data_IF_308172247744
#
_entry.id   IF_308172247744
#
_cell.length_a   1.000
_cell.length_b   1.000
_cell.length_c   1.000
_cell.angle_alpha   90.00
_cell.angle_beta   90.00
_cell.angle_gamma   90.00
#
_symmetry.space_group_name_H-M   'P 1'
#
loop_
_entity.id
_entity.type
_entity.pdbx_description
1 polymer ?
#
# COMPACT_ATOMS: atom_id res chain seq x y z
N UNK A 1 5.33 -43.12 -26.05
CA UNK A 1 5.21 -41.92 -27.18
C UNK A 1 5.61 -40.75 -25.67
N UNK A 2 6.50 -39.81 -26.81
CA UNK A 2 6.77 -38.66 -26.47
C UNK A 2 5.69 -37.48 -25.57
N UNK A 3 5.38 -37.23 -24.88
CA UNK A 3 4.50 -36.42 -24.63
C UNK A 3 5.08 -35.01 -24.61
N UNK A 4 4.61 -34.31 -25.52
CA UNK A 4 5.25 -32.77 -25.62
C UNK A 4 4.88 -31.96 -24.66
N UNK A 5 6.44 -31.38 -24.41
CA UNK A 5 6.91 -30.43 -23.63
C UNK A 5 6.38 -29.37 -24.80
N UNK A 6 4.88 -28.58 -23.94
CA UNK A 6 4.61 -27.09 -24.49
C UNK A 6 3.25 -27.44 -25.35
N UNK A 7 2.26 -27.10 -25.11
CA UNK A 7 1.23 -27.36 -27.08
C UNK A 7 1.65 -25.91 -27.36
N UNK A 8 2.49 -26.16 -28.18
CA UNK A 8 2.26 -24.61 -29.13
C UNK A 8 0.95 -24.94 -30.29
N UNK A 9 0.16 -23.60 -30.05
CA UNK A 9 -1.27 -23.83 -30.89
C UNK A 9 -0.65 -23.12 -32.29
N UNK A 10 -0.80 -24.16 -33.52
CA UNK A 10 0.10 -23.51 -34.58
C UNK A 10 -1.07 -23.28 -35.46
N UNK A 11 -2.13 -23.21 -35.01
CA UNK A 11 -3.13 -22.30 -35.53
C UNK A 11 -4.38 -21.52 -34.68
N UNK A 12 -3.86 -20.28 -34.38
CA UNK A 12 -4.09 -19.28 -33.06
C UNK A 12 -5.97 -18.94 -33.56
N UNK A 13 -6.42 -18.89 -32.46
CA UNK A 13 -8.22 -18.09 -33.29
C UNK A 13 -8.26 -16.93 -33.46
N UNK A 14 -7.25 -16.15 -33.37
CA UNK A 14 -6.70 -14.80 -33.79
C UNK A 14 -6.28 -14.49 -35.13
N UNK A 15 -5.43 -15.90 -35.66
CA UNK A 15 -5.32 -16.12 -37.02
C UNK A 15 -5.34 -14.75 -37.94
N UNK A 16 -6.25 -15.04 -38.49
CA UNK A 16 -7.38 -14.43 -39.19
C UNK A 16 -8.42 -13.20 -39.27
N UNK A 17 -7.59 -12.65 -37.98
CA UNK A 17 -8.45 -11.33 -37.50
C UNK A 17 -7.62 -10.18 -38.04
N UNK A 18 -8.15 -9.42 -39.06
CA UNK A 18 -7.23 -8.50 -39.74
C UNK A 18 -7.01 -7.40 -38.97
N UNK A 19 -7.19 -6.92 -37.83
CA UNK A 19 -6.66 -5.77 -36.61
C UNK A 19 -5.92 -6.39 -35.57
N UNK A 20 -5.57 -7.68 -35.53
CA UNK A 20 -4.90 -7.99 -34.03
C UNK A 20 -3.43 -8.16 -34.77
N UNK A 21 -2.83 -7.47 -33.70
CA UNK A 21 -1.35 -7.66 -33.77
C UNK A 21 -1.00 -8.22 -32.17
N UNK A 22 -0.70 -9.43 -32.33
CA UNK A 22 -0.89 -10.15 -31.26
C UNK A 22 1.00 -9.71 -30.04
N UNK A 23 1.42 -8.82 -30.79
CA UNK A 23 2.78 -8.71 -30.07
C UNK A 23 2.29 -7.22 -29.17
N UNK A 24 1.76 -6.65 -29.80
CA UNK A 24 0.45 -5.42 -29.31
C UNK A 24 -0.28 -5.90 -28.06
N UNK A 25 -0.75 -7.10 -28.01
CA UNK A 25 -1.87 -7.99 -27.54
C UNK A 25 -1.60 -8.16 -25.84
N UNK A 26 -0.09 -8.28 -25.89
CA UNK A 26 0.64 -8.44 -25.06
C UNK A 26 0.78 -7.59 -24.10
N UNK A 27 0.21 -7.15 -22.80
CA UNK A 27 0.65 -6.00 -22.02
C UNK A 27 2.10 -5.98 -20.89
N UNK A 28 1.78 -5.43 -20.52
CA UNK A 28 2.55 -5.40 -19.64
C UNK A 28 2.15 -5.90 -18.38
N UNK A 29 2.50 -6.30 -16.84
CA UNK A 29 1.69 -6.75 -15.49
C UNK A 29 2.28 -6.52 -14.44
N UNK A 30 1.91 -5.26 -14.00
CA UNK A 30 2.73 -4.63 -12.30
C UNK A 30 3.40 -5.54 -11.21
N UNK A 31 1.65 -6.72 -11.40
CA UNK A 31 2.30 -7.74 -10.56
C UNK A 31 3.07 -8.95 -10.59
N UNK A 32 3.13 -9.44 -11.86
CA UNK A 32 3.45 -10.52 -12.49
C UNK A 32 5.35 -10.22 -12.72
N UNK A 33 5.09 -9.37 -13.37
CA UNK A 33 6.37 -8.73 -14.30
C UNK A 33 7.20 -7.61 -13.15
N UNK A 34 6.84 -6.93 -12.47
CA UNK A 34 7.44 -5.78 -11.52
C UNK A 34 7.66 -6.46 -10.18
N UNK A 35 6.64 -6.93 -9.54
CA UNK A 35 6.65 -7.26 -8.42
C UNK A 35 7.55 -8.81 -8.36
N UNK A 36 6.52 -9.42 -8.78
CA UNK A 36 6.94 -11.15 -8.71
C UNK A 36 8.31 -11.60 -9.60
N UNK A 37 8.76 -10.43 -10.65
CA UNK A 37 9.40 -10.93 -11.09
C UNK A 37 10.70 -10.20 -11.12
N UNK A 38 10.68 -8.73 -11.55
CA UNK A 38 12.45 -7.91 -11.47
C UNK A 38 12.57 -7.84 -9.49
N UNK A 39 11.57 -6.84 -9.24
CA UNK A 39 11.49 -6.93 -7.12
C UNK A 39 11.96 -8.36 -7.09
N UNK A 40 11.36 -9.66 -7.27
CA UNK A 40 12.02 -10.96 -6.99
C UNK A 40 13.66 -11.30 -6.89
N UNK A 41 14.01 -10.99 -8.05
CA UNK A 41 15.03 -11.02 -8.44
C UNK A 41 15.92 -9.85 -7.82
N UNK A 42 15.74 -9.03 -7.92
CA UNK A 42 16.41 -7.82 -7.26
C UNK A 42 16.56 -7.78 -5.58
N UNK A 43 15.57 -8.47 -5.03
CA UNK A 43 15.83 -9.13 -3.40
C UNK A 43 16.65 -10.09 -3.19
N UNK A 44 16.67 -10.74 -4.30
CA UNK A 44 17.39 -12.14 -3.83
C UNK A 44 19.05 -11.71 -4.30
N UNK A 45 19.45 -10.69 -5.20
CA UNK A 45 20.48 -10.16 -5.33
C UNK A 45 20.99 -9.26 -4.65
N UNK A 46 20.41 -8.88 -3.45
CA UNK A 46 20.33 -7.87 -2.74
C UNK A 46 20.92 -8.67 -1.32
N UNK A 47 20.61 -9.83 -1.09
CA UNK A 47 20.62 -11.14 -0.19
C UNK A 47 22.04 -11.17 -0.39
N UNK A 48 22.87 -11.51 -1.43
CA UNK A 48 23.86 -11.91 -2.10
C UNK A 48 24.54 -10.80 -1.80
N UNK A 49 24.25 -10.04 -2.32
CA UNK A 49 24.97 -8.51 -2.20
C UNK A 49 25.74 -7.89 -1.23
N UNK A 50 24.71 -8.42 0.02
CA UNK A 50 25.05 -8.12 1.30
C UNK A 50 26.38 -8.90 2.16
N UNK A 51 27.12 -8.10 2.74
CA UNK A 51 28.46 -8.93 2.45
C UNK A 51 28.11 -10.11 3.95
N UNK A 52 27.50 -9.37 4.84
CA UNK A 52 27.22 -9.96 6.48
C UNK A 52 26.01 -10.81 6.97
N UNK A 53 25.96 -12.21 6.62
CA UNK A 53 24.99 -12.88 6.50
C UNK A 53 23.72 -12.36 7.48
N UNK A 54 22.26 -11.93 7.63
CA UNK A 54 21.96 -11.75 8.73
C UNK A 54 21.69 -10.13 8.30
N UNK A 55 22.52 -9.43 8.04
CA UNK A 55 22.85 -8.05 8.08
C UNK A 55 21.33 -7.23 7.46
N UNK A 56 20.95 -7.83 6.40
CA UNK A 56 19.94 -7.41 5.77
C UNK A 56 18.88 -7.54 6.94
N UNK A 57 18.13 -8.48 7.68
CA UNK A 57 17.76 -8.79 8.70
C UNK A 57 17.74 -7.83 9.78
N UNK A 58 18.95 -7.73 10.25
CA UNK A 58 19.00 -6.73 11.03
C UNK A 58 18.97 -5.56 10.97
N UNK A 59 19.18 -5.01 9.92
CA UNK A 59 18.34 -3.70 9.49
C UNK A 59 16.91 -3.33 9.13
N UNK A 60 16.38 -4.41 8.80
CA UNK A 60 14.81 -4.57 8.51
C UNK A 60 14.15 -4.38 10.26
N UNK A 61 14.87 -5.17 10.65
CA UNK A 61 14.07 -4.97 12.65
C UNK A 61 14.82 -3.64 13.18
N UNK A 62 15.51 -2.80 12.90
CA UNK A 62 16.26 -1.65 13.45
C UNK A 62 15.55 -0.86 12.42
N UNK A 63 14.78 -0.46 11.52
CA UNK A 63 13.67 0.23 10.76
C UNK A 63 13.16 1.20 12.41
N UNK A 64 12.82 2.03 12.07
CA UNK A 64 11.73 2.99 12.51
C UNK A 64 10.38 2.50 11.95
N UNK A 65 9.27 2.36 13.45
CA UNK A 65 7.97 2.20 12.75
C UNK A 65 7.69 3.73 11.56
N UNK A 66 7.34 3.22 10.67
CA UNK A 66 6.69 3.98 9.83
C UNK A 66 5.21 4.14 9.29
N UNK A 67 4.57 5.03 8.79
CA UNK A 67 3.23 5.05 8.45
C UNK A 67 2.76 4.71 7.10
N UNK A 68 2.14 3.41 6.97
CA UNK A 68 1.80 3.66 5.10
C UNK A 68 3.29 2.44 5.12
N UNK A 69 3.92 1.47 6.20
CA UNK A 69 5.20 1.02 5.68
C UNK A 69 4.79 -0.25 7.12
N UNK A 70 4.71 -1.31 6.36
CA UNK A 70 4.90 -2.90 6.66
C UNK A 70 6.51 -3.11 7.57
N UNK A 71 6.47 -2.90 9.33
CA UNK A 71 7.42 -3.23 9.81
C UNK A 71 7.59 -4.83 9.76
N UNK A 72 8.90 -5.30 9.87
CA UNK A 72 9.48 -6.64 9.47
C UNK A 72 10.42 -7.09 10.83
N UNK A 73 9.39 -7.36 12.30
CA UNK A 73 10.10 -7.68 13.13
C UNK A 73 10.85 -9.33 13.21
N UNK A 74 11.36 -10.04 12.41
CA UNK A 74 11.70 -10.69 12.12
C UNK A 74 12.78 -10.75 11.16
N UNK A 75 12.29 -9.95 10.14
CA UNK A 75 13.37 -9.87 8.83
C UNK A 75 12.50 -10.38 7.38
N UNK A 76 12.99 -10.74 6.93
CA UNK A 76 12.30 -11.49 5.35
C UNK A 76 12.95 -12.95 5.47
N UNK A 77 14.18 -13.01 5.74
CA UNK A 77 14.32 -14.33 6.11
C UNK A 77 13.16 -15.50 6.99
N UNK A 78 12.56 -15.15 7.78
CA UNK A 78 11.98 -15.77 8.99
C UNK A 78 10.41 -15.40 7.28
N UNK A 79 9.85 -14.93 6.13
CA UNK A 79 8.77 -15.11 5.73
C UNK A 79 8.86 -16.04 4.50
N UNK A 80 7.87 -17.05 4.25
CA UNK A 80 7.40 -17.97 3.84
C UNK A 80 6.43 -17.72 3.16
N UNK A 81 6.02 -18.15 1.89
CA UNK A 81 5.18 -17.68 0.82
C UNK A 81 4.46 -16.20 0.86
N UNK A 82 5.57 -15.58 0.09
CA UNK A 82 5.57 -13.75 0.53
C UNK A 82 4.20 -13.40 -0.45
N UNK A 83 3.57 -12.63 -0.20
CA UNK A 83 2.34 -12.30 -0.53
C UNK A 83 2.40 -11.22 -1.80
N UNK A 84 1.63 -10.92 -2.58
CA UNK A 84 1.59 -9.15 -3.41
C UNK A 84 1.97 -7.66 -2.45
N UNK A 85 1.01 -7.87 -1.74
CA UNK A 85 1.20 -6.68 -0.29
C UNK A 85 2.33 -6.76 0.21
N UNK A 86 3.07 -7.80 0.79
CA UNK A 86 4.26 -7.67 1.31
C UNK A 86 5.52 -7.53 0.83
N UNK A 87 5.41 -8.00 -0.52
CA UNK A 87 6.45 -7.21 -1.76
C UNK A 87 6.62 -5.71 -2.01
N UNK A 88 4.97 -5.33 -2.28
CA UNK A 88 5.20 -3.88 -2.24
C UNK A 88 5.76 -3.14 -0.75
N UNK A 89 5.62 -3.82 0.11
CA UNK A 89 6.20 -3.16 1.36
C UNK A 89 7.84 -3.25 1.12
N UNK A 90 8.32 -4.54 0.63
CA UNK A 90 9.73 -5.03 0.85
C UNK A 90 10.29 -4.05 -0.17
N UNK A 91 9.38 -3.44 -1.09
CA UNK A 91 9.90 -2.53 -2.20
C UNK A 91 10.15 -1.20 -1.55
N UNK A 92 8.92 -0.98 -0.22
CA UNK A 92 9.11 0.73 0.21
C UNK A 92 10.66 0.41 1.19
N UNK A 93 11.17 -0.35 1.57
CA UNK A 93 11.92 -0.24 2.74
C UNK A 93 13.32 -0.88 2.14
N UNK A 94 13.19 -1.53 0.72
CA UNK A 94 14.65 -2.07 0.38
C UNK A 94 15.85 -0.88 0.50
N UNK A 95 15.95 -0.61 -0.16
CA UNK A 95 16.52 0.99 -0.19
C UNK A 95 17.21 1.66 1.05
N UNK A 96 16.36 1.48 2.00
CA UNK A 96 16.60 2.63 3.04
C UNK A 96 17.88 1.51 3.94
N UNK A 97 17.46 0.00 3.70
CA UNK A 97 18.38 -0.90 4.04
C UNK A 97 19.70 -1.42 3.75
N UNK A 98 19.72 -0.73 2.66
CA UNK A 98 21.45 -1.40 1.77
C UNK A 98 22.22 0.03 1.81
N UNK A 99 21.80 1.34 2.68
CA UNK A 99 22.72 2.61 2.24
C UNK A 99 23.56 1.88 2.80
N UNK A 100 25.01 2.64 2.69
CA UNK A 100 26.21 2.17 3.37
C UNK A 100 26.71 0.73 3.56
N UNK A 101 26.25 -0.17 2.86
CA UNK A 101 26.67 -1.33 2.85
C UNK A 101 26.98 -1.41 1.24
N UNK A 102 25.53 -1.33 -0.14
CA UNK A 102 26.19 -1.83 -0.86
C UNK A 102 26.87 0.10 -1.76
N UNK A 103 28.01 -0.25 -2.81
CA UNK A 103 28.39 0.82 -3.13
C UNK A 103 27.42 1.96 -4.11
N UNK A 104 27.76 2.64 -4.45
CA UNK A 104 27.08 3.93 -5.19
C UNK A 104 26.30 3.81 -6.48
N UNK A 105 27.00 2.84 -7.42
CA UNK A 105 26.48 2.47 -7.79
C UNK A 105 25.45 1.11 -8.31
N UNK A 106 25.91 0.38 -7.21
CA UNK A 106 24.58 -0.99 -6.98
C UNK A 106 23.32 -0.26 -6.48
N UNK A 107 23.37 1.01 -5.51
CA UNK A 107 22.44 1.97 -5.06
C UNK A 107 21.65 2.37 -6.32
N UNK A 108 22.59 3.20 -7.01
CA UNK A 108 21.29 3.67 -8.39
C UNK A 108 21.12 2.55 -8.93
N UNK A 109 21.57 1.11 -9.63
CA UNK A 109 20.96 0.33 -10.57
C UNK A 109 19.81 -0.16 -9.68
N UNK A 110 19.21 -0.11 -8.46
CA UNK A 110 18.54 -0.85 -7.40
C UNK A 110 17.76 0.58 -7.25
N UNK A 111 18.08 1.09 -7.00
CA UNK A 111 17.07 2.72 -7.40
C UNK A 111 16.17 3.00 -8.41
N UNK A 112 16.79 2.82 -9.61
CA UNK A 112 16.43 3.00 -10.79
C UNK A 112 15.02 2.27 -11.02
N UNK A 113 15.24 0.85 -10.45
CA UNK A 113 14.34 -0.33 -10.51
C UNK A 113 13.05 -0.02 -9.44
N UNK A 114 13.27 0.29 -8.53
CA UNK A 114 12.48 0.86 -7.76
C UNK A 114 11.78 1.80 -7.87
N UNK A 115 12.03 2.87 -8.59
CA UNK A 115 11.43 4.22 -9.18
C UNK A 115 11.06 3.77 -10.32
N UNK A 116 11.67 2.90 -10.99
CA UNK A 116 10.54 2.68 -12.51
C UNK A 116 9.04 1.80 -11.66
N UNK A 117 8.77 1.01 -10.74
CA UNK A 117 8.00 0.38 -10.42
C UNK A 117 7.14 1.54 -9.77
N UNK A 118 7.35 2.19 -9.04
CA UNK A 118 6.64 3.16 -9.04
C UNK A 118 6.00 3.89 -9.72
N UNK A 119 6.89 4.59 -10.53
CA UNK A 119 5.84 5.27 -11.66
C UNK A 119 5.73 5.02 -12.83
N UNK A 120 5.36 3.94 -12.61
CA UNK A 120 4.68 3.00 -13.88
C UNK A 120 3.25 2.71 -13.29
N UNK A 121 3.07 2.92 -11.70
CA UNK A 121 1.60 3.01 -11.40
C UNK A 121 1.20 3.96 -11.24
N UNK A 122 1.52 4.97 -11.84
CA UNK A 122 0.85 6.58 -11.64
C UNK A 122 -0.22 6.10 -12.46
N UNK A 123 -1.79 6.92 -11.45
CA UNK A 123 -2.83 6.64 -12.47
C UNK A 123 -3.38 7.67 -13.40
N UNK A 124 -2.27 8.40 -13.75
CA UNK A 124 -2.41 9.74 -14.88
C UNK A 124 -0.99 9.70 -15.37
N UNK A 125 -0.78 9.59 -16.28
CA UNK A 125 0.40 9.98 -17.23
C UNK A 125 0.19 10.95 -18.11
N UNK A 126 1.98 12.02 -18.39
CA UNK A 126 2.27 13.18 -19.26
C UNK A 126 3.34 12.83 -19.89
N UNK A 127 3.65 13.57 -20.71
CA UNK A 127 5.08 13.96 -21.12
C UNK A 127 6.13 13.61 -20.82
N UNK A 128 5.81 14.55 -19.09
CA UNK A 128 7.14 14.78 -18.16
C UNK A 128 6.98 13.62 -17.46
N UNK A 129 5.54 12.53 -16.83
CA UNK A 129 6.08 11.26 -16.10
C UNK A 129 6.58 10.47 -16.78
N UNK A 130 6.35 10.22 -18.29
CA UNK A 130 6.79 9.45 -19.21
C UNK A 130 8.30 9.59 -19.26
N UNK A 131 8.53 10.47 -19.25
CA UNK A 131 10.32 11.10 -19.40
C UNK A 131 10.78 10.56 -18.08
N UNK A 132 10.46 10.97 -16.77
CA UNK A 132 10.59 9.95 -15.43
C UNK A 132 10.93 8.71 -15.46
N UNK A 133 9.44 8.31 -16.25
CA UNK A 133 9.65 6.55 -16.22
C UNK A 133 11.08 6.25 -17.20
N UNK A 134 11.59 6.71 -18.15
CA UNK A 134 12.31 6.63 -19.37
C UNK A 134 13.43 6.69 -18.55
N UNK A 135 13.74 7.77 -17.94
CA UNK A 135 15.18 8.26 -17.02
C UNK A 135 15.35 6.98 -16.35
N UNK A 136 14.40 6.58 -15.24
CA UNK A 136 14.35 5.59 -14.78
C UNK A 136 15.35 4.07 -15.17
N UNK A 137 14.10 3.52 -16.15
CA UNK A 137 14.88 2.67 -16.77
C UNK A 137 16.36 2.85 -17.56
N UNK A 138 16.63 4.28 -18.33
CA UNK A 138 18.27 4.90 -18.52
C UNK A 138 19.18 4.79 -17.45
N UNK A 139 18.65 4.87 -16.09
CA UNK A 139 19.80 4.69 -15.05
C UNK A 139 20.04 3.22 -14.71
N UNK A 140 19.14 2.43 -14.94
CA UNK A 140 18.91 1.14 -14.59
C UNK A 140 20.42 0.12 -15.63
N UNK A 141 19.80 0.92 -16.88
CA UNK A 141 20.56 0.25 -18.03
C UNK A 141 22.12 0.84 -18.04
N UNK A 142 22.28 2.10 -17.67
CA UNK A 142 23.74 2.53 -17.24
C UNK A 142 24.21 1.66 -15.92
N UNK A 143 23.64 1.40 -14.81
CA UNK A 143 23.80 0.57 -13.91
C UNK A 143 23.86 -0.51 -13.77
N UNK A 144 23.15 -1.59 -14.63
CA UNK A 144 22.81 -2.70 -14.35
C UNK A 144 24.10 -3.67 -14.40
N UNK A 145 25.25 -3.25 -15.03
CA UNK A 145 26.99 -3.92 -15.15
C UNK A 145 27.26 -4.35 -13.65
N UNK A 146 26.96 -3.60 -12.40
CA UNK A 146 26.65 -3.63 -11.34
C UNK A 146 26.87 -4.77 -11.08
N UNK A 147 25.79 -5.90 -10.90
CA UNK A 147 25.04 -7.28 -10.95
C UNK A 147 26.27 -8.63 -11.21
N UNK A 148 26.95 -8.30 -12.52
CA UNK A 148 27.49 -9.14 -13.38
C UNK A 148 28.73 -8.55 -12.89
N UNK A 149 29.29 -7.69 -12.71
CA UNK A 149 31.03 -7.80 -12.02
C UNK A 149 31.02 -8.04 -10.46
N UNK A 150 29.61 -8.13 -9.68
CA UNK A 150 29.72 -8.83 -8.22
C UNK A 150 29.52 -10.32 -8.71
N UNK A 151 29.37 -10.91 -9.62
CA UNK A 151 29.29 -12.04 -9.84
C UNK A 151 27.76 -12.53 -8.78
N UNK A 152 26.88 -12.17 -8.99
CA UNK A 152 25.44 -12.26 -8.50
C UNK A 152 24.75 -12.80 -9.78
N UNK A 153 24.93 -12.38 -10.98
CA UNK A 153 23.93 -13.29 -12.21
C UNK A 153 24.89 -12.57 -13.22
N UNK A 154 25.27 -14.24 -14.08
CA UNK A 154 26.25 -14.56 -15.22
C UNK A 154 25.94 -13.22 -16.25
N UNK A 155 24.55 -12.94 -16.80
CA UNK A 155 24.07 -11.95 -17.61
C UNK A 155 22.59 -11.61 -17.15
N UNK A 156 22.26 -10.75 -18.19
CA UNK A 156 20.72 -9.82 -17.26
C UNK A 156 19.66 -10.34 -18.51
N UNK A 157 19.83 -10.80 -19.07
CA UNK A 157 18.65 -11.60 -20.41
C UNK A 157 17.39 -12.28 -19.87
N UNK A 158 17.27 -11.35 -19.45
CA UNK A 158 15.60 -12.27 -18.19
C UNK A 158 14.68 -11.49 -19.08
N UNK A 159 13.94 -12.26 -19.12
CA UNK A 159 12.59 -11.84 -20.22
C UNK A 159 12.07 -10.28 -18.90
N UNK A 160 11.50 -10.70 -18.08
CA UNK A 160 11.20 -9.82 -16.84
C UNK A 160 11.37 -8.25 -16.59
N UNK A 161 13.09 -8.53 -17.00
CA UNK A 161 14.25 -6.97 -17.11
C UNK A 161 13.78 -6.98 -18.60
N UNK A 162 13.57 -7.31 -19.44
CA UNK A 162 13.44 -6.72 -21.11
C UNK A 162 12.12 -6.18 -21.24
N UNK A 163 11.00 -6.73 -20.58
CA UNK A 163 9.43 -5.96 -20.63
C UNK A 163 10.22 -4.92 -20.21
N UNK A 164 10.54 -4.24 -19.24
CA UNK A 164 10.53 -2.98 -18.58
C UNK A 164 10.50 -2.15 -19.72
N UNK A 165 11.47 -2.40 -20.78
CA UNK A 165 11.53 -1.70 -22.20
C UNK A 165 10.07 -1.15 -22.96
N UNK A 166 9.19 -2.44 -22.71
CA UNK A 166 7.74 -2.05 -23.33
C UNK A 166 6.68 -1.22 -22.67
N UNK A 167 7.24 -0.86 -21.27
CA UNK A 167 5.87 -0.22 -20.57
C UNK A 167 5.93 1.14 -21.08
N UNK A 168 6.61 2.12 -21.62
CA UNK A 168 6.18 3.45 -21.90
C UNK A 168 5.12 3.37 -22.80
N UNK A 169 5.46 2.56 -23.90
CA UNK A 169 4.65 2.61 -25.35
C UNK A 169 3.75 1.86 -24.86
N UNK A 170 3.42 0.94 -23.85
CA UNK A 170 1.68 0.40 -23.81
C UNK A 170 0.96 1.11 -23.02
N UNK A 171 1.90 2.08 -22.31
CA UNK A 171 0.94 3.00 -21.55
C UNK A 171 0.51 4.03 -22.17
N UNK A 172 1.45 4.59 -23.74
CA UNK A 172 0.82 5.38 -24.57
C UNK A 172 -0.41 4.53 -25.52
N UNK A 173 -0.57 3.53 -25.67
CA UNK A 173 -1.60 2.75 -26.47
C UNK A 173 -2.75 2.51 -25.79
N UNK A 174 -2.85 1.77 -24.51
CA UNK A 174 -3.55 1.05 -23.78
C UNK A 174 -3.98 2.19 -22.38
N UNK A 175 -3.23 2.61 -22.30
CA UNK A 175 -3.77 4.02 -20.97
C UNK A 175 -2.57 3.36 -20.09
N UNK A 176 -2.77 4.25 -18.55
CA UNK A 176 -2.08 3.36 -17.51
C UNK A 176 -2.43 2.33 -17.32
N UNK A 177 -1.14 1.59 -16.33
CA UNK A 177 -1.00 0.18 -15.96
C UNK A 177 -2.04 -0.65 -15.47
N UNK A 178 -3.76 0.01 -14.63
CA UNK A 178 -4.33 -0.33 -14.10
C UNK A 178 -5.24 -1.25 -15.06
N UNK A 179 -5.30 -0.94 -16.06
CA UNK A 179 -6.05 -0.77 -17.24
C UNK A 179 -6.25 -1.81 -17.82
N UNK A 180 -4.88 -2.86 -17.38
CA UNK A 180 -5.14 -4.03 -18.00
C UNK A 180 -3.46 -4.92 -17.11
N UNK A 181 -3.91 -4.54 -15.98
CA UNK A 181 -3.18 -5.34 -14.75
C UNK A 181 -3.79 -6.29 -14.37
N UNK A 182 -3.46 -7.85 -14.33
CA UNK A 182 -3.94 -8.78 -14.27
C UNK A 182 -4.49 -9.15 -12.59
N UNK A 183 -4.41 -8.75 -11.52
CA UNK A 183 -4.48 -8.40 -10.21
C UNK A 183 -6.43 -8.37 -10.30
N UNK A 184 -6.92 -7.51 -10.85
CA UNK A 184 -8.24 -7.93 -10.92
C UNK A 184 -8.43 -9.32 -11.75
N UNK A 185 -8.30 -10.01 -12.43
CA UNK A 185 -8.60 -11.31 -12.93
C UNK A 185 -8.03 -11.95 -12.28
N UNK A 186 -6.82 -11.97 -11.21
CA UNK A 186 -6.78 -13.35 -10.31
C UNK A 186 -8.32 -12.55 -9.55
N UNK A 187 -8.24 -11.84 -8.50
CA UNK A 187 -9.83 -11.99 -7.94
C UNK A 187 -10.38 -12.63 -8.31
N UNK A 188 -11.03 -12.14 -9.53
CA UNK A 188 -11.92 -12.97 -10.74
C UNK A 188 -11.69 -14.55 -10.55
N UNK A 189 -10.38 -15.47 -9.98
CA UNK A 189 -10.02 -16.25 -9.56
C UNK A 189 -11.00 -16.69 -8.36
N UNK A 190 -10.91 -15.87 -7.38
CA UNK A 190 -11.55 -16.32 -6.10
C UNK A 190 -12.89 -16.56 -6.09
N UNK A 191 -13.91 -15.46 -6.33
CA UNK A 191 -15.89 -15.82 -6.73
C UNK A 191 -15.63 -16.80 -8.03
N UNK A 192 -14.61 -16.87 -9.23
CA UNK A 192 -15.65 -17.95 -10.17
C UNK A 192 -15.14 -19.17 -10.07
N UNK A 193 -13.99 -19.14 -9.50
CA UNK A 193 -13.43 -20.90 -9.38
C UNK A 193 -13.46 -21.41 -8.10
N UNK A 194 -12.93 -20.32 -7.00
CA UNK A 194 -12.53 -21.50 -5.69
C UNK A 194 -14.12 -21.40 -5.01
N UNK A 195 -15.23 -20.58 -5.26
CA UNK A 195 -15.99 -20.26 -4.22
C UNK A 195 -16.68 -21.42 -4.96
N UNK A 196 -17.07 -21.45 -6.55
CA UNK A 196 -17.83 -22.51 -7.14
C UNK A 196 -17.13 -23.88 -7.00
N UNK A 197 -15.74 -24.22 -6.52
CA UNK A 197 -15.26 -25.03 -6.38
C UNK A 197 -15.56 -25.84 -4.77
N UNK A 198 -15.64 -24.91 -4.12
CA UNK A 198 -16.12 -25.37 -2.89
C UNK A 198 -17.47 -25.65 -2.24
N UNK A 199 -18.48 -24.60 -3.52
CA UNK A 199 -19.53 -25.25 -3.32
C UNK A 199 -20.15 -26.19 -4.00
N UNK A 200 -19.36 -26.70 -5.30
CA UNK A 200 -19.57 -28.49 -5.46
C UNK A 200 -19.03 -29.42 -4.57
N UNK A 201 -19.15 -31.04 -4.95
CA UNK A 201 -18.99 -31.89 -4.46
C UNK A 201 -17.52 -32.62 -4.55
N UNK A 202 -16.80 -31.67 -5.48
CA UNK A 202 -15.48 -32.17 -6.36
C UNK A 202 -15.23 -33.19 -6.57
N UNK A 203 -16.66 -33.97 -7.71
CA UNK A 203 -16.15 -34.91 -8.45
C UNK A 203 -17.18 -34.46 -9.73
N UNK A 204 -16.19 -34.65 -11.25
CA UNK A 204 -16.85 -33.75 -11.61
C UNK A 204 -17.58 -32.34 -11.80
N UNK A 205 -16.76 -32.03 -11.40
CA UNK A 205 -16.71 -30.68 -10.48
C UNK A 205 -17.12 -29.00 -11.88
N UNK A 206 -16.70 -29.32 -13.24
CA UNK A 206 -17.37 -28.08 -13.79
C UNK A 206 -18.44 -28.06 -14.25
N UNK A 207 -19.29 -28.47 -14.39
CA UNK A 207 -20.55 -28.61 -14.39
C UNK A 207 -21.34 -27.83 -13.73
N UNK A 208 -20.88 -28.09 -12.41
CA UNK A 208 -21.72 -27.66 -10.94
C UNK A 208 -20.94 -26.34 -10.69
N UNK A 209 -19.27 -26.19 -11.24
CA UNK A 209 -19.37 -24.88 -10.80
C UNK A 209 -19.81 -23.72 -11.98
N UNK A 210 -19.96 -24.18 -13.16
CA UNK A 210 -20.69 -23.10 -13.91
C UNK A 210 -22.34 -23.21 -13.99
N UNK A 211 -22.90 -23.89 -13.18
CA UNK A 211 -24.72 -23.79 -12.90
C UNK A 211 -24.25 -22.76 -11.60
N UNK A 212 -23.44 -23.07 -10.65
CA UNK A 212 -23.30 -22.24 -9.43
C UNK A 212 -23.53 -20.85 -10.11
N UNK A 213 -22.10 -20.62 -10.87
CA UNK A 213 -21.82 -19.41 -11.18
C UNK A 213 -23.11 -18.30 -11.80
N UNK A 214 -23.80 -19.58 -12.83
CA UNK A 214 -24.96 -19.13 -13.08
C UNK A 214 -26.40 -18.45 -12.25
N UNK A 215 -26.19 -19.16 -11.32
CA UNK A 215 -27.27 -18.97 -9.96
C UNK A 215 -26.49 -17.39 -9.52
N UNK A 216 -25.49 -17.36 -8.90
CA UNK A 216 -25.04 -16.05 -8.42
C UNK A 216 -25.44 -15.05 -9.51
N UNK A 217 -24.88 -15.26 -10.93
CA UNK A 217 -25.08 -14.16 -11.90
C UNK A 217 -26.84 -13.65 -11.91
N UNK A 218 -28.03 -14.43 -11.84
CA UNK A 218 -29.01 -14.29 -11.47
C UNK A 218 -29.80 -13.52 -10.59
N UNK A 219 -28.96 -14.32 -9.13
CA UNK A 219 -29.36 -13.73 -7.98
C UNK A 219 -29.06 -11.72 -8.13
N UNK A 220 -27.93 -11.89 -8.37
CA UNK A 220 -27.16 -10.24 -8.88
C UNK A 220 -28.18 -9.42 -9.96
N UNK A 221 -28.20 -10.41 -10.79
CA UNK A 221 -28.87 -9.52 -11.37
C UNK A 221 -30.71 -8.88 -11.16
N UNK A 222 -31.11 -9.97 -10.29
CA UNK A 222 -32.16 -9.23 -9.76
C UNK A 222 -32.07 -8.57 -8.25
N UNK A 223 -31.00 -8.36 -7.87
CA UNK A 223 -30.51 -7.54 -6.23
C UNK A 223 -30.48 -6.33 -7.57
N UNK A 224 -29.81 -6.04 -8.57
CA UNK A 224 -29.69 -5.00 -9.20
C UNK A 224 -31.46 -4.35 -9.24
N UNK A 225 -32.12 -5.49 -10.02
CA UNK A 225 -33.62 -5.03 -10.34
C UNK A 225 -34.37 -4.19 -8.93
N UNK A 226 -34.12 -4.86 -7.99
CA UNK A 226 -35.03 -4.39 -6.92
C UNK A 226 -34.30 -3.25 -6.59
N UNK A 227 -32.68 -2.92 -6.44
CA UNK A 227 -32.02 -1.51 -6.65
C UNK A 227 -32.62 -0.56 -7.31
N UNK A 228 -32.86 -0.91 -8.46
CA UNK A 228 -33.17 0.36 -9.47
C UNK A 228 -34.71 0.38 -8.69
N UNK A 229 -35.62 -0.46 -8.79
CA UNK A 229 -37.22 0.44 -8.28
C UNK A 229 -36.95 0.74 -7.04
N UNK A 230 -36.07 0.52 -6.19
CA UNK A 230 -36.20 1.09 -4.78
C UNK A 230 -35.51 3.08 -5.57
N UNK A 231 -34.99 2.82 -6.54
CA UNK A 231 -33.99 4.28 -6.75
C UNK A 231 -35.30 4.93 -7.71
N UNK A 232 -35.93 4.69 -8.34
CA UNK A 232 -37.28 5.04 -8.96
C UNK A 232 -38.18 6.18 -7.78
N UNK A 233 -38.60 4.69 -6.92
CA UNK A 233 -39.15 5.08 -5.46
C UNK A 233 -38.95 6.70 -4.71
N UNK A 234 -37.55 6.61 -5.23
CA UNK A 234 -36.65 7.85 -4.01
C UNK A 234 -36.43 8.73 -5.01
N UNK A 235 -37.20 10.04 -4.90
CA UNK A 235 -36.05 10.80 -5.58
C UNK A 235 -34.98 11.47 -5.00
N UNK A 236 -33.49 10.86 -4.98
CA UNK A 236 -32.50 10.66 -4.23
C UNK A 236 -31.56 11.98 -5.34
N UNK A 237 -31.35 13.02 -4.13
CA UNK A 237 -30.04 13.75 -4.48
C UNK A 237 -28.99 13.35 -5.69
N UNK A 238 -27.99 14.46 -6.49
CA UNK A 238 -26.82 13.72 -7.33
C UNK A 238 -25.77 13.18 -6.33
N UNK A 239 -25.16 12.22 -6.84
CA UNK A 239 -24.18 11.50 -6.12
C UNK A 239 -23.07 12.62 -5.58
N UNK A 240 -22.58 12.59 -4.61
CA UNK A 240 -21.84 13.35 -3.95
C UNK A 240 -20.75 12.39 -3.83
N UNK A 241 -19.56 13.19 -4.27
CA UNK A 241 -18.02 11.66 -4.28
C UNK A 241 -17.87 11.26 -2.68
N UNK A 242 -17.88 9.56 -2.66
CA UNK A 242 -17.62 9.21 -2.00
C UNK A 242 -16.30 9.40 -1.42
N UNK A 243 -15.61 10.73 -0.89
CA UNK A 243 -14.64 10.49 -0.42
C UNK A 243 -14.70 10.39 0.73
N UNK A 244 -14.40 8.88 0.46
CA UNK A 244 -14.05 7.73 2.15
C UNK A 244 -12.96 8.92 3.12
N UNK A 245 -13.57 9.57 3.81
CA UNK A 245 -13.01 10.14 5.04
C UNK A 245 -12.40 8.97 5.62
N UNK A 246 -11.16 9.62 6.08
CA UNK A 246 -10.39 8.51 6.75
C UNK A 246 -10.76 7.38 8.51
N UNK A 247 -11.32 6.78 8.23
CA UNK A 247 -11.91 6.11 9.63
C UNK A 247 -10.83 5.92 10.81
N UNK A 248 -11.15 6.72 11.77
CA UNK A 248 -10.80 6.72 12.75
C UNK A 248 -11.46 5.58 13.49
N UNK A 249 -10.72 4.60 14.10
CA UNK A 249 -10.99 3.03 14.85
C UNK A 249 -10.27 3.18 16.06
N UNK A 250 -11.20 3.35 17.26
CA UNK A 250 -10.79 3.43 18.47
C UNK A 250 -11.18 2.55 19.15
N UNK A 251 -10.25 2.08 20.62
CA UNK A 251 -11.57 0.71 21.30
C UNK A 251 -12.65 1.38 21.58
N UNK A 252 -13.54 0.07 22.25
CA UNK A 252 -14.58 0.44 22.94
C UNK A 252 -14.66 0.92 24.05
N UNK A 253 -13.84 0.13 24.75
CA UNK A 253 -13.28 0.22 26.14
C UNK A 253 -11.94 1.46 26.39
N UNK A 254 -12.01 2.29 27.58
CA UNK A 254 -10.52 2.62 27.67
C UNK A 254 -9.25 1.21 27.95
N UNK A 255 -8.58 1.52 27.90
CA UNK A 255 -7.96 0.84 28.84
C UNK A 255 -7.40 1.21 30.15
N UNK A 256 -7.54 2.55 30.27
CA UNK A 256 -7.23 3.25 31.53
C UNK A 256 -8.35 3.93 31.79
N UNK A 257 -9.63 3.99 32.36
CA UNK A 257 -10.80 4.08 32.66
C UNK A 257 -10.62 5.12 34.00
N UNK A 258 -11.38 6.51 34.46
CA UNK A 258 -11.17 7.53 35.22
C UNK A 258 -9.64 7.86 35.93
N UNK A 259 -8.89 7.77 35.30
CA UNK A 259 -7.54 8.16 35.27
C UNK A 259 -7.89 10.30 35.84
N UNK A 260 -7.23 10.38 37.25
CA UNK A 260 -6.86 11.79 37.40
C UNK A 260 -6.00 12.39 36.96
N UNK A 261 -6.51 13.41 36.01
CA UNK A 261 -5.45 14.61 35.28
C UNK A 261 -3.94 14.65 36.06
N UNK A 262 -3.84 14.72 37.25
CA UNK A 262 -2.15 14.89 37.71
C UNK A 262 -1.37 13.71 37.24
N UNK A 263 -2.17 12.26 37.65
CA UNK A 263 -1.43 11.28 37.20
C UNK A 263 -1.50 11.04 35.49
N UNK A 264 -2.17 11.75 34.70
CA UNK A 264 -1.91 11.51 32.95
C UNK A 264 -1.06 12.65 32.75
N UNK A 265 -0.77 13.68 33.47
CA UNK A 265 0.84 14.65 32.94
C UNK A 265 1.53 13.98 33.65
N UNK A 266 1.98 13.13 34.56
CA UNK A 266 3.11 12.16 34.93
C UNK A 266 3.71 11.10 34.05
N UNK A 267 2.48 10.31 33.89
CA UNK A 267 2.78 8.95 33.38
C UNK A 267 3.16 9.23 31.60
N UNK A 268 1.96 10.26 31.03
CA UNK A 268 2.25 10.89 29.82
C UNK A 268 4.05 11.96 29.73
N UNK A 269 4.70 12.18 30.37
CA UNK A 269 4.96 13.48 30.02
C UNK A 269 4.30 14.59 29.64
N UNK A 270 3.28 14.74 29.72
CA UNK A 270 2.24 16.08 29.41
C UNK A 270 2.01 17.02 30.30
N UNK A 271 3.05 17.72 30.85
CA UNK A 271 3.23 19.08 31.88
C UNK A 271 2.12 20.24 31.69
N UNK A 272 1.96 20.52 30.61
CA UNK A 272 1.00 21.15 30.11
C UNK A 272 -0.39 20.88 29.53
N UNK A 273 -0.93 19.68 29.46
CA UNK A 273 -1.94 18.50 29.67
C UNK A 273 -3.46 19.65 29.96
N UNK A 274 -3.97 19.52 31.46
CA UNK A 274 -4.29 20.17 31.81
C UNK A 274 -4.77 21.52 31.14
N UNK A 275 -3.49 22.47 31.06
CA UNK A 275 -3.71 23.74 30.38
C UNK A 275 -4.18 23.61 29.38
N UNK A 276 -3.64 22.99 28.21
CA UNK A 276 -4.25 22.69 27.17
C UNK A 276 -5.44 22.14 26.68
N UNK A 277 -6.18 21.48 27.74
CA UNK A 277 -7.37 20.61 27.90
C UNK A 277 -8.76 22.08 28.01
N UNK A 278 -8.08 22.95 28.87
CA UNK A 278 -8.77 23.70 29.29
C UNK A 278 -9.21 25.15 27.99
N UNK A 279 -8.15 25.27 27.75
CA UNK A 279 -7.85 25.94 26.26
C UNK A 279 -8.58 25.45 25.31
N UNK A 280 -8.67 23.69 24.66
CA UNK A 280 -9.40 22.85 23.88
C UNK A 280 -10.87 22.93 24.19
N UNK A 281 -11.23 22.79 25.89
CA UNK A 281 -12.60 23.05 25.67
C UNK A 281 -13.25 24.14 25.70
N UNK A 282 -12.50 25.33 25.59
CA UNK A 282 -13.05 26.79 25.52
C UNK A 282 -13.22 27.53 24.15
N UNK A 283 -12.96 26.64 23.58
CA UNK A 283 -13.51 26.64 21.93
C UNK A 283 -14.72 26.22 21.99
N UNK A 284 -15.30 25.63 22.24
CA UNK A 284 -16.49 24.86 22.20
C UNK A 284 -17.18 25.77 23.76
N UNK A 285 -17.11 26.62 24.19
CA UNK A 285 -17.99 27.51 24.43
C UNK A 285 -18.55 28.65 23.22
N UNK A 286 -19.49 28.90 23.93
CA UNK A 286 -20.34 29.96 22.64
C UNK A 286 -19.68 31.48 22.94
N UNK A 287 -19.82 32.24 21.61
CA UNK A 287 -19.18 33.05 21.58
C UNK A 287 -18.52 34.13 22.86
N UNK A 288 -19.50 34.29 23.62
CA UNK A 288 -19.89 35.38 24.58
C UNK A 288 -19.56 35.16 25.77
N UNK A 289 -19.11 33.65 25.77
CA UNK A 289 -18.57 33.12 26.88
C UNK A 289 -16.77 32.68 26.92
N UNK A 290 -16.19 32.53 25.79
CA UNK A 290 -15.21 32.59 25.56
C UNK A 290 -13.95 32.92 26.18
N UNK A 291 -13.42 32.54 27.05
CA UNK A 291 -11.94 33.45 27.54
C UNK A 291 -11.07 33.83 27.24
N UNK A 292 -10.55 34.49 26.61
CA UNK A 292 -8.95 34.90 26.48
C UNK A 292 -8.41 33.67 26.83
N UNK A 293 -7.04 32.95 25.96
CA UNK A 293 -6.48 32.00 26.17
C UNK A 293 -4.90 31.84 27.08
N UNK A 294 -5.24 33.76 27.68
CA UNK A 294 -4.29 34.27 28.99
C UNK A 294 -5.05 33.65 30.23
N UNK A 295 -6.42 33.19 29.97
CA UNK A 295 -7.18 33.40 31.67
C UNK A 295 -7.90 32.34 31.55
N UNK A 296 -8.21 31.74 30.73
CA UNK A 296 -8.62 29.87 30.85
C UNK A 296 -7.79 28.89 31.43
N UNK A 297 -6.77 29.11 31.88
CA UNK A 297 -5.93 27.81 32.35
C UNK A 297 -6.37 28.18 33.94
N UNK A 298 -6.73 29.32 34.33
CA UNK A 298 -7.11 29.48 35.77
C UNK A 298 -8.67 28.79 36.35
N UNK A 299 -9.35 28.57 35.35
CA UNK A 299 -10.59 28.20 35.27
C UNK A 299 -10.78 26.44 36.09
N UNK A 300 -11.31 26.17 36.93
CA UNK A 300 -11.46 24.87 37.50
C UNK A 300 -12.38 24.19 36.60
N UNK A 301 -11.77 22.53 36.06
CA UNK A 301 -12.65 21.98 35.14
C UNK A 301 -13.78 21.22 35.99
N UNK A 302 -15.15 20.91 35.82
CA UNK A 302 -15.92 20.28 36.46
C UNK A 302 -16.27 18.79 36.96
N UNK A 303 -14.82 18.11 36.28
CA UNK A 303 -13.82 16.76 36.58
C UNK A 303 -12.76 16.90 36.81
N UNK A 304 -12.19 15.81 37.32
CA UNK A 304 -10.74 15.82 37.85
C UNK A 304 -10.33 14.85 37.13
N UNK A 305 -11.41 13.77 36.71
CA UNK A 305 -10.68 12.22 35.69
C UNK A 305 -11.57 11.88 34.31
N UNK A 306 -10.48 11.18 33.76
CA UNK A 306 -10.93 10.73 32.13
C UNK A 306 -10.44 9.84 31.84
N UNK A 307 -11.13 9.01 30.75
CA UNK A 307 -11.28 8.09 30.37
C UNK A 307 -9.89 8.09 29.36
N UNK A 308 -8.46 7.49 29.54
CA UNK A 308 -7.29 7.52 28.85
C UNK A 308 -7.26 6.00 27.91
N UNK A 309 -7.18 6.91 26.68
CA UNK A 309 -7.22 5.19 25.56
C UNK A 309 -5.53 5.16 25.18
N UNK A 310 -5.00 4.83 24.31
CA UNK A 310 -3.14 4.85 24.29
C UNK A 310 -3.15 4.59 22.90
N UNK A 311 -4.02 4.16 22.26
CA UNK A 311 -4.11 4.09 20.90
C UNK A 311 -5.25 4.29 19.95
N UNK A 312 -5.12 4.29 18.80
CA UNK A 312 -6.49 4.53 18.08
C UNK A 312 -5.51 4.38 16.51
N UNK A 313 -6.60 3.56 15.30
CA UNK A 313 -6.22 2.94 14.10
C UNK A 313 -6.95 3.65 13.12
N UNK A 314 -5.54 3.97 12.20
CA UNK A 314 -6.65 4.96 10.95
C UNK A 314 -6.32 4.30 9.55
N UNK A 315 -7.32 5.10 8.75
CA UNK A 315 -6.70 4.14 7.01
C UNK A 315 -6.18 5.30 6.68
N UNK A 316 -4.67 5.34 6.14
CA UNK A 316 -4.60 6.98 5.27
C UNK A 316 -4.46 6.38 4.14
N UNK A 317 -5.31 7.65 3.44
CA UNK A 317 -5.55 7.64 2.02
C UNK A 317 -4.24 6.85 1.13
N UNK A 318 -4.55 5.70 0.37
CA UNK A 318 -3.20 5.23 -0.22
C UNK A 318 -3.36 5.71 -2.09
N UNK A 319 -1.85 7.00 -1.88
CA UNK A 319 -2.11 7.23 -3.27
C UNK A 319 -2.49 6.13 -4.39
N UNK A 320 -1.32 5.00 -4.07
CA UNK A 320 -1.26 4.27 -4.91
C UNK A 320 -2.50 2.82 -4.96
N UNK A 321 -3.14 2.36 -4.21
CA UNK A 321 -3.70 1.70 -3.77
C UNK A 321 -5.37 1.50 -3.46
N UNK A 322 -6.20 1.88 -4.05
CA UNK A 322 -7.84 1.77 -4.43
C UNK A 322 -8.23 0.49 -5.34
N UNK A 323 -7.15 -0.16 -5.49
CA UNK A 323 -7.35 -1.07 -6.55
C UNK A 323 -7.25 -2.62 -5.76
N UNK A 324 -6.47 -2.81 -4.50
CA UNK A 324 -6.82 -4.49 -3.68
C UNK A 324 -7.96 -3.74 -2.73
N UNK A 325 -8.46 -4.67 -2.74
CA UNK A 325 -9.98 -4.76 -2.32
C UNK A 325 -9.71 -5.46 -0.85
N UNK A 326 -8.44 -5.77 -0.26
CA UNK A 326 -7.95 -7.44 0.20
C UNK A 326 -7.31 -6.94 1.75
N UNK A 327 -6.80 -5.82 1.71
CA UNK A 327 -6.25 -5.28 3.14
C UNK A 327 -6.57 -3.84 3.19
N UNK A 328 -7.27 -3.67 4.26
CA UNK A 328 -7.71 -2.25 5.77
C UNK A 328 -6.56 -2.30 5.73
N UNK A 329 -5.45 -1.88 5.46
CA UNK A 329 -4.08 -1.07 5.50
C UNK A 329 -4.20 0.07 6.48
N UNK A 330 -4.44 -0.88 8.19
CA UNK A 330 -4.75 0.33 9.31
C UNK A 330 -3.29 1.00 10.07
N UNK A 331 -2.80 1.70 9.91
CA UNK A 331 -2.20 2.68 10.73
C UNK A 331 -2.44 2.53 12.43
N UNK A 332 -1.16 2.37 13.06
CA UNK A 332 -1.99 2.54 14.69
C UNK A 332 -1.00 3.70 15.17
N UNK A 333 -1.31 4.55 15.85
CA UNK A 333 -0.82 6.00 16.14
C UNK A 333 -0.88 5.23 17.75
N UNK A 334 -0.06 5.35 18.53
CA UNK A 334 0.35 5.13 19.47
C UNK A 334 0.99 6.15 20.91
N UNK A 335 0.09 5.94 21.84
CA UNK A 335 0.76 7.51 23.30
C UNK A 335 0.59 6.15 24.49
N UNK A 336 1.56 5.31 24.52
CA UNK A 336 1.94 4.69 25.34
C UNK A 336 2.68 5.12 26.43
N UNK A 337 2.39 5.35 27.87
CA UNK A 337 3.61 5.94 28.93
C UNK A 337 4.16 4.40 29.06
N UNK A 338 5.66 5.32 29.51
CA UNK A 338 6.23 4.52 30.36
C UNK A 338 5.85 3.36 31.81
N UNK A 339 6.35 2.56 31.51
CA UNK A 339 5.96 1.20 31.96
C UNK A 339 7.16 0.38 32.32
N UNK A 340 6.68 -0.70 33.34
CA UNK A 340 7.89 -2.34 33.46
C UNK A 340 7.81 -2.73 32.50
N UNK A 341 7.41 -2.80 31.51
CA UNK A 341 7.25 -3.59 29.87
C UNK A 341 7.52 -2.45 28.60
N UNK A 342 7.60 -1.29 28.89
CA UNK A 342 8.16 -0.49 28.17
C UNK A 342 8.78 1.03 28.46
N UNK A 343 9.95 0.51 28.83
CA UNK A 343 10.83 1.61 30.28
C UNK A 343 10.86 3.09 29.42
N UNK A 344 10.32 2.68 27.98
CA UNK A 344 11.08 4.40 27.07
C UNK A 344 9.78 4.48 26.92
N UNK A 345 8.47 3.91 26.56
CA UNK A 345 7.03 4.33 26.31
C UNK A 345 7.75 4.59 24.76
N UNK A 346 6.15 5.01 24.22
CA UNK A 346 6.27 5.14 22.86
C UNK A 346 4.82 6.19 22.86
N UNK A 347 5.49 7.49 21.95
CA UNK A 347 4.59 8.67 21.82
C UNK A 347 5.02 8.39 20.34
N UNK A 348 3.63 8.40 19.55
CA UNK A 348 3.92 8.39 17.88
C UNK A 348 3.26 10.27 17.77
N UNK A 349 4.30 10.75 16.73
CA UNK A 349 3.96 12.05 16.14
C UNK A 349 2.62 12.03 14.97
N UNK A 350 1.49 12.32 14.93
CA UNK A 350 0.48 12.84 14.29
C UNK A 350 0.40 14.59 13.61
N UNK A 351 0.19 14.44 12.37
CA UNK A 351 0.06 15.42 12.11
C UNK A 351 -1.09 15.69 11.85
N UNK A 352 -2.45 16.73 11.99
CA UNK A 352 -3.64 17.02 11.76
C UNK A 352 -3.75 18.03 11.02
N UNK A 353 -4.74 17.83 10.32
CA UNK A 353 -5.21 19.07 9.73
C UNK A 353 -6.68 19.85 10.19
N UNK A 354 -5.83 21.11 10.49
CA UNK A 354 -6.83 21.40 11.58
C UNK A 354 -7.78 22.57 11.13
N UNK A 355 -8.20 23.14 10.15
CA UNK A 355 -9.37 23.39 9.15
C UNK A 355 -9.26 22.87 7.44
N UNK A 356 -10.67 23.86 7.03
CA UNK A 356 -10.68 23.23 5.94
C UNK A 356 -9.85 24.02 4.74
N UNK A 357 -8.73 25.13 5.07
CA UNK A 357 -7.94 25.50 4.31
C UNK A 357 -6.76 25.09 4.72
N UNK A 358 -6.90 23.96 5.38
CA UNK A 358 -5.42 22.80 5.27
C UNK A 358 -4.94 21.86 4.24
N UNK A 359 -4.22 22.47 3.21
CA UNK A 359 -3.68 21.36 2.47
C UNK A 359 -2.98 20.40 2.44
N UNK A 360 -2.84 18.78 2.50
CA UNK A 360 -1.46 18.48 2.46
C UNK A 360 -0.47 18.64 1.77
N UNK A 361 0.30 19.59 1.74
CA UNK A 361 1.53 20.07 0.85
C UNK A 361 2.70 18.89 0.51
N UNK A 362 2.35 17.60 0.84
CA UNK A 362 3.19 16.66 0.87
C UNK A 362 3.76 15.77 -0.08
N UNK A 363 3.16 16.59 -1.06
CA UNK A 363 3.54 16.60 -2.44
C UNK A 363 4.27 17.37 -3.80
N UNK A 364 4.52 18.35 -2.25
CA UNK A 364 5.72 19.51 -3.24
C UNK A 364 6.74 18.51 -2.55
N UNK A 365 6.91 17.54 -3.54
CA UNK A 365 8.87 17.22 -3.83
C UNK A 365 9.67 18.09 -3.88
N UNK A 366 10.55 18.21 -2.80
CA UNK A 366 12.03 19.35 -2.72
C UNK A 366 12.85 17.97 -2.99
N UNK A 367 13.68 18.09 -4.06
CA UNK A 367 14.48 16.95 -4.48
C UNK A 367 15.65 17.00 -3.09
N UNK A 368 15.71 16.24 -2.11
CA UNK A 368 16.88 15.81 -1.29
C UNK A 368 17.86 15.21 -2.20
N UNK A 369 18.82 15.56 -2.12
CA UNK A 369 19.97 14.66 -2.80
C UNK A 369 20.90 14.89 -3.94
N UNK A 370 21.17 15.90 -3.65
CA UNK A 370 22.49 16.41 -4.81
C UNK A 370 24.02 15.34 -4.38
#
# INVERSE_FOLDING_TARGET
MAQDVSGSVYDPFWKDFPLCDIHKAITPDVLHQLYQGVLKHLIGWCQELVPTRGELDARLRALPPAYGVRHFNNGWSALSQISGPERKHMARVLLGCLVGIIPKEGIAAIKALLDFIALSQYRAHDSHTLGYLQEALDQYQKNKGYFIRMGVHKDLHIPKFHSLQHYIESIKYFGTTNNYNTEAFERFHIDFAKEGWRASNRRDEFPQMVTWLSRQEKVSAFDNYLDWLDVESKKVPSPTPLSKRSSIHIAKYPPFPGRKISIIKEMHNAPLFSQNLKEYLNKFLPRGHRTSNAVSHLYALPFQRLDVFTQFKFHPYSLQEEADGDVEENDTVKAIPTSRTSPNGRMDTVIVLYNDAAESTGVEGQKCFS
#
